data_IF_081552649387
#
_entry.id   IF_081552649387
#
_cell.length_a   1.000
_cell.length_b   1.000
_cell.length_c   1.000
_cell.angle_alpha   90.00
_cell.angle_beta   90.00
_cell.angle_gamma   90.00
#
_symmetry.space_group_name_H-M   'P 1'
#
loop_
_entity.id
_entity.type
_entity.pdbx_description
1 polymer ?
#
# COMPACT_ATOMS: atom_id res chain seq x y z
N UNK A 1 -18.57 4.92 11.82
CA UNK A 1 -19.70 4.37 12.17
C UNK A 1 -19.40 2.41 12.43
N UNK A 2 -19.55 2.75 10.81
CA UNK A 2 -19.50 0.77 10.64
C UNK A 2 -17.81 0.37 10.98
N UNK A 3 -16.78 1.02 10.49
CA UNK A 3 -15.27 0.58 10.87
C UNK A 3 -15.24 0.62 12.60
N UNK A 4 -15.65 1.39 13.69
CA UNK A 4 -16.00 1.59 14.60
C UNK A 4 -16.20 0.09 15.48
N UNK A 5 -17.24 -0.52 15.01
CA UNK A 5 -17.96 -1.57 15.44
C UNK A 5 -17.41 -2.86 14.75
N UNK A 6 -16.16 -2.40 13.42
CA UNK A 6 -15.65 -3.91 13.58
C UNK A 6 -14.19 -3.67 14.31
N UNK A 7 -14.06 -2.69 14.31
CA UNK A 7 -12.40 -2.85 15.06
C UNK A 7 -12.83 -3.17 16.50
N UNK A 8 -14.07 -3.01 17.11
CA UNK A 8 -14.30 -3.34 19.08
C UNK A 8 -14.10 -5.11 18.73
N UNK A 9 -14.70 -5.58 17.67
CA UNK A 9 -14.88 -6.70 17.17
C UNK A 9 -13.71 -8.10 17.04
N UNK A 10 -12.99 -7.45 16.55
CA UNK A 10 -11.59 -7.92 16.14
C UNK A 10 -10.57 -8.16 16.93
N UNK A 11 -10.62 -7.31 17.75
CA UNK A 11 -9.49 -7.74 19.53
C UNK A 11 -8.06 -7.61 18.97
N UNK A 12 -7.40 -8.48 19.56
CA UNK A 12 -5.88 -8.70 19.37
C UNK A 12 -5.78 -9.35 17.80
N UNK A 13 -6.36 -10.24 17.16
CA UNK A 13 -6.37 -10.40 15.82
C UNK A 13 -5.99 -9.66 15.03
N UNK A 14 -6.71 -8.22 14.90
CA UNK A 14 -6.82 -7.44 14.10
C UNK A 14 -5.24 -6.64 14.26
N UNK A 15 -4.36 -6.69 15.26
CA UNK A 15 -3.44 -5.85 16.02
C UNK A 15 -2.44 -7.18 15.26
N UNK A 16 -2.46 -8.30 15.15
CA UNK A 16 -1.39 -9.19 14.69
C UNK A 16 -1.54 -9.29 13.23
N UNK A 17 -2.91 -8.55 12.47
CA UNK A 17 -2.99 -8.99 11.18
C UNK A 17 -1.77 -7.77 10.69
N UNK A 18 -2.03 -6.72 11.53
CA UNK A 18 -1.33 -5.31 11.16
C UNK A 18 -0.13 -5.55 11.08
N UNK A 19 0.40 -6.16 11.69
CA UNK A 19 1.75 -6.63 12.43
C UNK A 19 2.54 -7.40 11.20
N UNK A 20 1.50 -8.66 10.75
CA UNK A 20 2.14 -9.01 9.67
C UNK A 20 1.70 -8.89 8.45
N UNK A 21 1.00 -7.90 7.85
CA UNK A 21 0.77 -6.93 7.01
C UNK A 21 1.88 -6.18 6.67
N UNK A 22 2.11 -4.99 8.20
CA UNK A 22 3.38 -4.21 7.92
C UNK A 22 5.07 -4.84 6.94
N UNK A 23 5.02 -6.32 7.87
CA UNK A 23 6.11 -7.14 7.96
C UNK A 23 5.90 -7.35 6.15
N UNK A 24 4.85 -7.99 5.72
CA UNK A 24 4.12 -8.32 4.13
C UNK A 24 4.73 -7.23 2.97
N UNK A 25 3.94 -5.86 3.78
CA UNK A 25 4.86 -4.90 2.81
C UNK A 25 5.93 -4.38 2.81
N UNK A 26 6.75 -4.62 4.24
CA UNK A 26 8.41 -4.10 3.92
C UNK A 26 8.54 -5.09 3.20
N UNK A 27 8.51 -6.66 2.92
CA UNK A 27 9.41 -6.99 2.25
C UNK A 27 8.78 -6.86 0.80
N UNK A 28 7.66 -6.58 0.31
CA UNK A 28 7.52 -6.41 -1.49
C UNK A 28 8.17 -4.87 -1.70
N UNK A 29 8.05 -3.95 -0.72
CA UNK A 29 8.68 -2.81 -0.83
C UNK A 29 10.01 -2.81 -1.12
N UNK A 30 11.19 -3.85 -0.26
CA UNK A 30 12.48 -4.03 -0.35
C UNK A 30 12.79 -4.76 -1.99
N UNK A 31 11.72 -5.41 -2.73
CA UNK A 31 11.76 -6.00 -3.66
C UNK A 31 12.10 -4.98 -5.01
N UNK A 32 11.28 -4.15 -4.78
CA UNK A 32 10.62 -2.68 -5.32
C UNK A 32 11.53 -1.38 -5.05
N UNK A 33 12.15 -1.41 -4.17
CA UNK A 33 13.09 -0.32 -4.00
C UNK A 33 13.69 0.55 -4.76
N UNK A 34 14.08 -0.03 -5.95
CA UNK A 34 14.58 1.03 -7.26
C UNK A 34 13.68 2.00 -7.73
N UNK A 35 12.15 1.72 -7.13
CA UNK A 35 10.77 2.22 -7.62
C UNK A 35 10.61 3.11 -6.70
N UNK A 36 11.44 3.57 -5.94
CA UNK A 36 10.78 4.40 -4.23
C UNK A 36 9.30 4.01 -3.70
N UNK A 37 9.18 3.05 -3.60
CA UNK A 37 8.24 2.54 -2.97
C UNK A 37 7.45 2.94 -1.89
N UNK A 38 6.20 2.96 -1.67
CA UNK A 38 5.35 3.64 -0.47
C UNK A 38 4.45 3.31 0.09
N UNK A 39 4.42 2.43 1.30
CA UNK A 39 3.32 2.11 1.69
C UNK A 39 1.93 3.06 2.22
N UNK A 40 0.95 3.08 1.49
CA UNK A 40 -0.33 4.10 1.44
C UNK A 40 -1.34 3.08 2.29
N UNK A 41 -2.79 3.61 1.61
CA UNK A 41 -4.31 2.78 2.46
C UNK A 41 -4.11 2.45 3.93
N UNK A 42 -5.00 1.30 4.13
CA UNK A 42 -5.23 0.92 5.75
C UNK A 42 -3.97 0.76 6.42
N UNK A 43 -3.21 0.16 5.91
CA UNK A 43 -1.80 -0.60 6.77
C UNK A 43 -1.15 0.35 7.47
N UNK A 44 -0.36 1.17 6.74
CA UNK A 44 0.48 2.54 6.98
C UNK A 44 -0.64 3.41 8.11
N UNK A 45 -1.94 3.88 8.03
CA UNK A 45 -2.67 4.34 9.30
C UNK A 45 -3.02 3.14 10.36
N UNK A 46 -2.50 2.22 10.15
CA UNK A 46 -3.37 1.00 11.28
C UNK A 46 -4.90 0.96 11.38
N UNK A 47 -5.69 1.14 10.78
CA UNK A 47 -7.00 1.43 10.89
C UNK A 47 -7.20 0.05 9.69
N UNK A 48 -6.46 -0.90 9.31
CA UNK A 48 -7.11 -2.19 8.59
C UNK A 48 -8.45 -3.15 9.34
N UNK A 49 -8.54 -4.12 8.73
CA UNK A 49 -10.04 -4.70 9.08
C UNK A 49 -9.65 -5.50 8.50
N UNK A 50 -10.74 -6.70 8.50
CA UNK A 50 -10.77 -8.40 7.83
C UNK A 50 -10.33 -8.47 6.23
N UNK A 51 -10.78 -7.60 5.55
CA UNK A 51 -10.93 -7.36 3.81
C UNK A 51 -9.51 -6.40 3.44
N UNK A 52 -8.65 -5.66 4.53
CA UNK A 52 -8.11 -4.80 4.06
C UNK A 52 -6.68 -5.46 2.74
N UNK A 53 -6.32 -4.85 2.09
CA UNK A 53 -5.17 -5.43 1.47
C UNK A 53 -3.88 -4.51 1.88
N UNK A 54 -2.72 -4.48 0.99
CA UNK A 54 -1.74 -3.95 0.96
C UNK A 54 -1.56 -3.20 -0.03
N UNK A 55 -1.72 -1.71 0.29
CA UNK A 55 -1.86 -0.91 -0.87
C UNK A 55 -0.60 0.03 -1.21
N UNK A 56 0.62 -0.36 -2.12
CA UNK A 56 1.94 -0.19 -2.58
C UNK A 56 1.86 0.69 -3.79
N UNK A 57 2.31 2.25 -4.09
CA UNK A 57 2.61 3.28 -4.83
C UNK A 57 4.06 3.03 -4.94
N UNK A 58 4.01 2.69 -6.15
CA UNK A 58 5.86 2.91 -6.83
C UNK A 58 5.57 3.61 -8.11
N UNK A 59 7.03 3.94 -8.17
CA UNK A 59 7.22 5.19 -9.59
C UNK A 59 8.09 4.66 -10.51
N UNK A 60 7.64 4.45 -11.78
CA UNK A 60 8.13 3.61 -13.22
C UNK A 60 7.58 4.35 -14.24
N UNK A 61 8.61 5.10 -15.73
CA UNK A 61 7.74 4.67 -16.55
C UNK A 61 7.79 3.20 -17.71
N UNK A 62 7.88 2.26 -17.18
CA UNK A 62 8.25 1.19 -17.35
C UNK A 62 7.57 -0.11 -16.50
N UNK A 63 6.05 -0.09 -16.96
CA UNK A 63 5.39 -1.46 -16.16
C UNK A 63 6.06 -3.13 -16.02
N UNK A 64 6.33 -3.22 -17.02
CA UNK A 64 7.33 -4.46 -17.62
C UNK A 64 8.22 -4.70 -16.20
N UNK A 65 8.99 -3.53 -16.32
CA UNK A 65 10.17 -3.92 -15.98
C UNK A 65 9.79 -4.24 -14.13
N UNK A 66 8.62 -3.26 -13.62
CA UNK A 66 8.23 -3.67 -12.65
C UNK A 66 7.43 -4.96 -12.09
N UNK A 67 6.77 -5.69 -13.34
CA UNK A 67 6.49 -6.74 -13.22
C UNK A 67 7.23 -8.20 -13.34
N UNK A 68 8.30 -7.83 -13.86
CA UNK A 68 9.55 -8.56 -14.21
C UNK A 68 10.12 -8.50 -12.46
N UNK A 69 10.44 -7.64 -12.02
CA UNK A 69 10.85 -7.52 -10.63
C UNK A 69 10.29 -8.56 -9.45
N UNK A 70 9.05 -8.18 -9.58
CA UNK A 70 7.63 -8.78 -8.71
C UNK A 70 7.94 -10.50 -9.37
N UNK A 71 7.51 -10.77 -10.29
CA UNK A 71 7.92 -12.20 -11.33
C UNK A 71 9.31 -13.03 -10.04
N UNK A 72 10.91 -11.86 -10.71
CA UNK A 72 11.83 -12.78 -10.04
C UNK A 72 11.94 -12.64 -8.65
N UNK A 73 10.87 -12.24 -7.64
CA UNK A 73 11.28 -11.97 -6.41
C UNK A 73 10.27 -13.74 -6.10
N UNK A 74 9.72 -14.35 -7.05
CA UNK A 74 8.68 -15.21 -6.58
C UNK A 74 7.29 -14.99 -6.16
N UNK A 75 7.12 -13.68 -6.09
CA UNK A 75 6.13 -12.79 -6.09
C UNK A 75 4.18 -13.45 -7.51
N UNK A 76 3.56 -14.11 -6.92
CA UNK A 76 2.71 -14.60 -7.89
C UNK A 76 1.67 -13.37 -8.26
N UNK A 77 1.72 -12.64 -9.32
CA UNK A 77 0.75 -11.88 -9.95
C UNK A 77 -0.60 -12.39 -10.12
N UNK A 78 -1.64 -12.17 -9.84
CA UNK A 78 -2.75 -12.31 -10.02
C UNK A 78 -3.85 -11.62 -11.17
N UNK A 79 -3.51 -10.33 -11.35
CA UNK A 79 -4.21 -9.44 -12.38
C UNK A 79 -3.35 -8.58 -12.33
N UNK A 80 -3.13 -7.98 -13.65
CA UNK A 80 -2.27 -6.31 -14.19
C UNK A 80 -3.27 -5.45 -15.04
N UNK A 81 -3.60 -4.84 -14.42
CA UNK A 81 -4.73 -3.89 -16.07
C UNK A 81 -3.99 -2.30 -16.09
N UNK A 82 -4.23 -1.73 -16.89
CA UNK A 82 -4.54 0.14 -16.69
C UNK A 82 -6.31 0.53 -16.36
N UNK A 83 -6.02 1.58 -15.42
CA UNK A 83 -6.84 1.83 -14.95
C UNK A 83 -7.06 3.26 -15.19
N UNK A 84 -8.17 3.53 -15.85
CA UNK A 84 -8.37 5.61 -16.36
C UNK A 84 -9.07 5.79 -15.11
N UNK A 85 -8.72 6.98 -14.41
CA UNK A 85 -8.88 7.62 -13.46
C UNK A 85 -9.60 9.09 -14.32
N UNK A 86 -10.81 9.28 -13.81
CA UNK A 86 -10.91 10.85 -14.42
C UNK A 86 -11.16 11.68 -12.93
N UNK A 87 -9.43 12.67 -12.97
CA UNK A 87 -9.87 12.83 -11.08
C UNK A 87 -9.56 14.69 -11.49
N UNK A 88 -10.95 15.63 -11.32
CA UNK A 88 -10.56 16.91 -11.52
C UNK A 88 -10.95 17.22 -13.06
N UNK A 89 -11.75 16.42 -13.68
CA UNK A 89 -11.56 16.97 -15.06
C UNK A 89 -10.52 16.01 -16.47
N UNK A 90 -9.48 15.81 -15.65
CA UNK A 90 -7.90 15.24 -16.00
C UNK A 90 -8.18 13.20 -16.15
N UNK A 91 -7.84 13.09 -17.36
CA UNK A 91 -7.71 11.74 -17.26
C UNK A 91 -6.23 11.68 -16.87
N UNK A 92 -6.10 10.90 -15.80
CA UNK A 92 -4.68 9.91 -15.44
C UNK A 92 -4.53 7.91 -15.46
N UNK A 93 -4.63 7.67 -16.53
CA UNK A 93 -3.89 6.39 -16.44
C UNK A 93 -3.05 5.79 -15.73
N UNK A 94 -3.49 4.95 -14.44
CA UNK A 94 -2.31 4.00 -13.77
C UNK A 94 -2.58 2.95 -13.72
N UNK A 95 -1.33 2.31 -13.43
CA UNK A 95 -1.19 1.10 -13.99
C UNK A 95 -1.03 -0.10 -12.43
N UNK A 96 -2.14 -0.74 -12.10
CA UNK A 96 -2.53 -2.05 -11.30
C UNK A 96 -2.16 -3.25 -11.22
N UNK A 97 -1.54 -3.63 -10.65
CA UNK A 97 -0.95 -4.80 -10.15
C UNK A 97 -1.22 -5.72 -8.92
N UNK A 98 -2.23 -6.56 -8.82
CA UNK A 98 -2.32 -7.09 -8.01
C UNK A 98 -1.81 -8.78 -7.88
N UNK A 99 -0.96 -9.01 -6.33
CA UNK A 99 0.29 -9.58 -5.94
C UNK A 99 -0.88 -10.50 -5.02
N UNK A 100 -0.56 -11.62 -5.23
CA UNK A 100 -1.04 -12.71 -3.76
C UNK A 100 0.56 -13.64 -3.29
N UNK A 101 -0.03 -13.21 -1.81
CA UNK A 101 0.89 -14.03 -1.18
C UNK A 101 1.00 -14.90 -0.41
N UNK A 102 1.63 -15.57 0.12
CA UNK A 102 1.53 -17.07 0.55
C UNK A 102 0.69 -16.94 2.33
N UNK A 103 0.51 -15.74 2.88
CA UNK A 103 -0.44 -15.75 3.88
C UNK A 103 -1.73 -15.40 3.30
N UNK A 104 -1.97 -15.36 1.90
CA UNK A 104 -3.15 -14.87 1.34
C UNK A 104 -3.64 -13.75 1.56
N UNK A 105 -2.71 -12.81 2.18
CA UNK A 105 -3.26 -11.24 1.52
C UNK A 105 -2.77 -10.75 -0.10
N UNK A 106 -3.37 -10.21 -0.42
CA UNK A 106 -2.96 -9.01 -1.23
C UNK A 106 -2.47 -7.88 -1.31
N UNK A 107 -1.75 -7.65 -2.25
CA UNK A 107 -0.89 -6.69 -2.26
C UNK A 107 -1.36 -5.78 -3.84
N UNK A 108 -1.96 -4.55 -3.59
CA UNK A 108 -2.43 -3.86 -4.75
C UNK A 108 -0.98 -2.66 -4.62
N UNK A 109 -0.75 -2.84 -5.95
CA UNK A 109 0.65 -2.05 -6.27
C UNK A 109 0.38 -1.29 -7.56
N UNK A 110 0.42 -0.34 -7.44
CA UNK A 110 -0.22 1.04 -8.63
C UNK A 110 1.19 1.83 -9.19
N UNK A 111 1.28 1.63 -9.67
CA UNK A 111 2.51 2.12 -11.10
C UNK A 111 2.10 3.26 -11.32
N UNK A 112 2.84 4.70 -10.75
CA UNK A 112 2.66 5.96 -11.67
C UNK A 112 3.74 6.42 -12.27
N UNK A 113 3.48 7.24 -12.96
CA UNK A 113 4.90 8.33 -13.68
C UNK A 113 6.18 8.84 -12.66
N UNK A 114 6.97 8.71 -12.90
CA UNK A 114 7.86 9.37 -11.63
C UNK A 114 8.14 11.00 -11.80
N UNK A 115 7.40 11.54 -12.12
CA UNK A 115 6.77 12.85 -12.54
C UNK A 115 5.62 13.07 -10.88
N UNK A 116 4.68 11.90 -10.85
CA UNK A 116 4.28 12.00 -9.72
C UNK A 116 4.79 11.71 -8.45
N UNK A 117 5.94 11.84 -8.56
CA UNK A 117 7.02 11.53 -7.03
C UNK A 117 6.75 12.07 -6.00
N UNK A 118 6.74 13.52 -6.33
CA UNK A 118 6.62 14.85 -5.60
C UNK A 118 5.69 15.47 -5.95
N UNK A 119 4.38 14.97 -6.19
CA UNK A 119 2.76 15.48 -6.28
C UNK A 119 2.31 14.94 -5.03
N UNK A 120 1.68 15.82 -4.15
CA UNK A 120 0.81 15.49 -3.14
C UNK A 120 -0.99 15.14 -3.23
N UNK A 121 -1.01 14.06 -2.26
CA UNK A 121 -2.51 13.90 -2.96
C UNK A 121 -3.04 14.26 -2.07
N UNK A 122 -4.56 14.03 -1.62
CA UNK A 122 -5.56 13.90 -0.86
C UNK A 122 -5.64 12.75 -0.59
N UNK A 123 -6.48 12.32 0.71
CA UNK A 123 -6.76 10.98 1.07
C UNK A 123 -8.45 11.02 1.07
N UNK A 124 -8.74 10.07 0.35
CA UNK A 124 -10.45 10.75 0.58
C UNK A 124 -11.04 10.09 1.82
N UNK A 125 -10.35 9.38 2.44
CA UNK A 125 -11.16 9.26 3.57
C UNK A 125 -10.73 9.89 4.95
N UNK A 126 -9.84 10.10 4.61
CA UNK A 126 -9.81 11.44 5.76
C UNK A 126 -9.32 12.36 6.15
N UNK A 127 -9.27 12.73 4.17
CA UNK A 127 -8.94 14.63 3.69
C UNK A 127 -7.60 15.18 3.97
N UNK A 128 -6.96 14.58 4.53
CA UNK A 128 -5.59 15.06 4.52
C UNK A 128 -4.52 14.77 3.41
N UNK A 129 -3.14 15.01 2.99
CA UNK A 129 -2.14 14.71 2.67
C UNK A 129 -1.56 12.88 2.54
N UNK A 130 -2.08 12.32 1.48
CA UNK A 130 -1.46 11.39 1.56
C UNK A 130 -0.04 11.17 1.67
N UNK A 131 0.64 11.18 3.09
CA UNK A 131 1.88 10.46 3.67
C UNK A 131 2.42 9.11 2.58
N UNK A 132 1.47 8.46 3.71
CA UNK A 132 2.00 6.66 3.55
C UNK A 132 3.55 6.85 4.37
N UNK A 133 4.35 5.84 3.87
CA UNK A 133 5.39 5.37 4.91
C UNK A 133 6.94 4.92 3.64
N UNK A 134 7.62 5.14 3.57
CA UNK A 134 8.97 5.12 2.66
C UNK A 134 9.06 3.85 3.59
N UNK A 135 10.19 2.77 2.47
CA UNK A 135 10.91 1.93 3.49
C UNK A 135 11.38 2.30 4.63
N UNK A 136 12.28 3.13 4.93
CA UNK A 136 13.13 3.02 6.39
C UNK A 136 11.67 3.57 7.38
N UNK A 137 10.76 4.49 6.75
CA UNK A 137 9.83 4.63 7.62
C UNK A 137 8.86 3.72 8.58
N UNK A 138 8.27 2.98 7.31
CA UNK A 138 8.38 1.54 7.86
C UNK A 138 9.33 0.58 8.67
N UNK A 139 10.09 0.46 8.33
CA UNK A 139 11.50 -0.33 9.31
C UNK A 139 11.06 0.25 10.86
N UNK A 140 11.20 1.93 10.89
CA UNK A 140 10.93 2.51 12.27
C UNK A 140 9.85 2.31 12.72
N UNK A 141 9.08 2.06 12.54
CA UNK A 141 7.08 1.83 12.82
C UNK A 141 7.46 0.47 13.45
N UNK A 142 7.82 -0.41 12.52
CA UNK A 142 7.77 -1.80 12.96
C UNK A 142 8.75 -2.05 14.57
N UNK A 143 9.54 -1.28 14.25
CA UNK A 143 10.89 -1.39 15.43
C UNK A 143 10.34 -0.62 16.48
N UNK A 144 9.60 0.57 16.20
CA UNK A 144 9.26 0.98 17.74
C UNK A 144 7.91 0.75 18.21
N UNK A 145 6.79 1.48 17.51
CA UNK A 145 5.81 1.18 17.95
C UNK A 145 4.75 0.38 16.53
N UNK A 146 5.00 -0.90 16.38
CA UNK A 146 4.36 -1.72 15.33
C UNK A 146 2.51 -1.60 15.12
N UNK A 147 1.95 -1.06 16.27
CA UNK A 147 0.75 -0.53 16.12
C UNK A 147 -0.02 0.96 16.08
N UNK A 148 1.36 1.73 15.72
CA UNK A 148 1.05 2.95 15.69
C UNK A 148 0.30 3.38 14.46
N UNK A 149 -0.72 4.30 14.95
CA UNK A 149 -1.88 4.97 14.11
C UNK A 149 -1.38 6.44 13.58
N UNK A 150 -1.50 6.59 12.53
CA UNK A 150 -1.63 7.63 11.55
C UNK A 150 -2.52 8.19 11.27
N UNK A 151 -3.33 8.91 11.94
CA UNK A 151 -5.23 9.52 11.59
C UNK A 151 -5.17 10.68 12.12
N UNK A 152 -5.38 11.97 11.07
CA UNK A 152 -5.50 13.20 11.61
C UNK A 152 -6.13 13.71 13.12
N UNK A 153 -6.01 14.26 13.45
CA UNK A 153 -6.86 14.79 14.88
C UNK A 153 -8.25 15.11 14.69
#
# INVERSE_FOLDING_TARGET
ELDAIAAELEGESRLERLIRMRREALEVMRCLEIYNPRLIGSVWRGTIHRNSDIDIVVFSSNTEKVMRKIREKGFKITKAEEVIISKGGSKQSSFHISVSLPSSDEVEIVVRDPEEETKTERCEIYGDLIKGLNLDQLKSVLADDPYKRFIPD
#
